data_IF_647220701727
#
_entry.id   IF_647220701727
#
_cell.length_a   1.000
_cell.length_b   1.000
_cell.length_c   1.000
_cell.angle_alpha   90.00
_cell.angle_beta   90.00
_cell.angle_gamma   90.00
#
_symmetry.space_group_name_H-M   'P 1'
#
loop_
_entity.id
_entity.type
_entity.pdbx_description
1 polymer ?
#
# COMPACT_ATOMS: atom_id res chain seq x y z
N UNK A 1 0.27 69.50 41.90
CA UNK A 1 -1.86 69.11 42.17
C UNK A 1 -2.29 70.04 41.76
N UNK A 2 -2.80 69.70 40.20
CA UNK A 2 -3.62 69.93 39.32
C UNK A 2 -4.43 68.72 38.17
N UNK A 3 -5.38 67.97 38.96
CA UNK A 3 -6.48 67.17 38.11
C UNK A 3 -7.51 67.85 37.35
N UNK A 4 -7.29 67.08 35.98
CA UNK A 4 -7.91 67.22 34.51
C UNK A 4 -8.02 66.04 34.22
N UNK A 5 -9.33 65.47 34.90
CA UNK A 5 -9.99 64.69 34.46
C UNK A 5 -10.33 64.53 32.40
N UNK A 6 -10.89 63.37 32.21
CA UNK A 6 -11.12 62.93 30.44
C UNK A 6 -12.13 63.34 29.70
N UNK A 7 -12.01 63.82 28.61
CA UNK A 7 -13.39 63.99 27.41
C UNK A 7 -13.55 62.40 27.45
N UNK A 8 -14.91 62.08 27.11
CA UNK A 8 -15.26 60.53 26.54
C UNK A 8 -16.04 61.09 25.22
N UNK A 9 -16.66 60.63 24.61
CA UNK A 9 -17.72 60.14 23.75
C UNK A 9 -17.00 59.97 22.06
N UNK A 10 -17.42 58.81 21.17
CA UNK A 10 -18.20 57.54 21.29
C UNK A 10 -18.02 56.83 19.91
N UNK A 11 -17.70 55.48 20.33
CA UNK A 11 -19.12 54.55 19.34
C UNK A 11 -17.98 53.21 19.07
N UNK A 12 -18.52 52.27 19.75
CA UNK A 12 -18.92 50.92 19.71
C UNK A 12 -18.90 50.24 18.38
N UNK A 13 -17.51 49.61 18.02
CA UNK A 13 -18.31 48.67 17.29
C UNK A 13 -17.62 47.38 17.39
N UNK A 14 -18.04 46.45 17.96
CA UNK A 14 -17.75 45.00 18.31
C UNK A 14 -17.94 44.52 16.65
N UNK A 15 -16.64 44.20 16.31
CA UNK A 15 -16.59 42.98 15.12
C UNK A 15 -16.49 41.87 15.04
N UNK A 16 -17.37 40.65 15.87
CA UNK A 16 -16.86 39.27 15.77
C UNK A 16 -16.84 39.12 14.06
N UNK A 17 -15.76 38.93 13.50
CA UNK A 17 -15.57 38.07 12.06
C UNK A 17 -14.55 37.07 12.21
N UNK A 18 -15.13 35.94 12.26
CA UNK A 18 -14.04 34.82 12.40
C UNK A 18 -13.06 35.17 10.91
N UNK A 19 -11.82 34.50 12.03
CA UNK A 19 -10.65 33.75 11.01
C UNK A 19 -10.51 33.25 10.18
N UNK A 20 -10.94 33.34 8.46
CA UNK A 20 -10.76 32.65 7.66
C UNK A 20 -9.64 32.16 7.60
N UNK A 21 -9.29 30.72 7.83
CA UNK A 21 -8.22 30.63 8.06
C UNK A 21 -7.53 30.34 5.92
N UNK A 22 -7.09 30.91 6.03
CA UNK A 22 -6.19 30.72 4.24
C UNK A 22 -6.34 29.90 4.42
N UNK A 23 -6.64 28.81 3.33
CA UNK A 23 -6.64 27.99 2.83
C UNK A 23 -5.13 27.76 1.94
N UNK A 24 -4.55 26.90 2.42
CA UNK A 24 -3.00 26.35 2.47
C UNK A 24 -3.01 26.68 0.94
N UNK A 25 -2.02 27.44 0.52
CA UNK A 25 -1.33 27.59 -1.05
C UNK A 25 -1.36 26.10 -1.28
N UNK A 26 -2.33 25.13 -2.16
CA UNK A 26 -1.52 24.04 -2.71
C UNK A 26 -0.58 23.80 -2.82
N UNK A 27 0.30 22.87 -1.97
CA UNK A 27 1.89 22.22 -2.26
C UNK A 27 1.56 21.78 -3.74
N UNK A 28 2.90 21.52 -3.90
CA UNK A 28 3.18 21.10 -5.46
C UNK A 28 2.59 19.57 -5.12
N UNK A 29 1.26 19.03 -6.32
CA UNK A 29 0.72 18.13 -5.54
C UNK A 29 1.73 16.48 -6.52
N UNK A 30 2.12 16.43 -5.30
CA UNK A 30 2.72 15.35 -5.45
C UNK A 30 2.20 14.26 -6.13
N UNK A 31 2.93 13.69 -7.30
CA UNK A 31 2.78 12.47 -8.57
C UNK A 31 2.55 11.45 -7.83
N UNK A 32 1.20 10.87 -7.92
CA UNK A 32 1.20 9.28 -7.30
C UNK A 32 0.88 8.38 -8.53
N UNK A 33 1.81 7.67 -8.66
CA UNK A 33 2.46 6.51 -9.43
C UNK A 33 1.58 5.28 -9.43
N UNK A 34 0.92 4.97 -9.80
CA UNK A 34 -0.08 3.26 -9.58
C UNK A 34 0.83 2.31 -9.80
N UNK A 35 0.77 1.28 -9.34
CA UNK A 35 1.37 -0.02 -10.30
C UNK A 35 0.26 -1.45 -9.69
N UNK A 36 -0.47 -1.84 -10.84
CA UNK A 36 -1.82 -2.65 -10.37
C UNK A 36 -1.44 -3.66 -11.32
N UNK A 37 -1.62 -4.82 -10.70
CA UNK A 37 -0.74 -6.41 -10.74
C UNK A 37 -2.28 -7.17 -11.58
N UNK A 38 -2.33 -7.30 -12.29
CA UNK A 38 -3.20 -8.21 -13.63
C UNK A 38 -2.89 -9.68 -13.84
N UNK A 39 -3.20 -10.45 -13.90
CA UNK A 39 -2.62 -11.53 -14.88
C UNK A 39 -3.32 -11.27 -16.31
N UNK A 40 -2.77 -11.75 -17.40
CA UNK A 40 -2.59 -11.94 -18.86
C UNK A 40 -3.84 -12.31 -19.12
N UNK A 41 -4.17 -13.52 -18.07
CA UNK A 41 -5.36 -14.52 -18.55
C UNK A 41 -6.83 -13.28 -17.94
N UNK A 42 -6.99 -12.21 -17.52
CA UNK A 42 -8.09 -11.72 -16.27
C UNK A 42 -8.30 -10.25 -17.73
N UNK A 43 -8.73 -10.73 -18.62
CA UNK A 43 -9.02 -9.42 -19.61
C UNK A 43 -9.79 -8.38 -19.05
N UNK A 44 -11.20 -9.10 -18.26
CA UNK A 44 -12.09 -7.92 -18.49
C UNK A 44 -11.83 -7.57 -16.93
N UNK A 45 -11.39 -7.65 -16.05
CA UNK A 45 -10.23 -7.24 -15.15
C UNK A 45 -9.42 -5.82 -15.41
N UNK A 46 -8.43 -6.14 -16.33
CA UNK A 46 -7.69 -5.44 -16.97
C UNK A 46 -8.34 -4.20 -18.04
N UNK A 47 -9.49 -4.22 -18.65
CA UNK A 47 -10.49 -4.00 -19.35
C UNK A 47 -11.09 -2.61 -18.20
N UNK A 48 -11.58 -3.19 -17.40
CA UNK A 48 -11.83 -2.24 -16.14
C UNK A 48 -10.65 -1.32 -15.54
N UNK A 49 -9.56 -1.85 -14.87
CA UNK A 49 -8.63 -1.14 -15.00
C UNK A 49 -8.30 0.12 -15.73
N UNK A 50 -7.69 -0.20 -17.05
CA UNK A 50 -7.74 0.43 -18.19
C UNK A 50 -8.68 1.73 -17.81
N UNK A 51 -9.75 1.72 -18.62
CA UNK A 51 -10.92 1.83 -18.05
C UNK A 51 -10.82 3.61 -16.73
N UNK A 52 -11.10 2.76 -15.62
CA UNK A 52 -10.66 3.62 -14.53
C UNK A 52 -9.32 4.79 -14.41
N UNK A 53 -8.49 3.97 -14.93
CA UNK A 53 -6.95 5.29 -14.76
C UNK A 53 -7.19 6.06 -16.28
N UNK A 54 -7.85 5.80 -17.40
CA UNK A 54 -8.18 6.72 -18.17
C UNK A 54 -8.73 8.36 -17.46
N UNK A 55 -9.85 7.27 -16.77
CA UNK A 55 -10.98 8.56 -16.59
C UNK A 55 -10.19 9.55 -15.03
N UNK A 56 -9.07 8.76 -14.51
CA UNK A 56 -8.70 9.10 -13.03
C UNK A 56 -7.53 10.44 -13.77
N UNK A 57 -7.04 9.82 -15.12
CA UNK A 57 -6.08 10.82 -16.03
C UNK A 57 -6.30 12.16 -16.55
N UNK A 58 -8.18 12.00 -16.92
CA UNK A 58 -8.57 13.07 -17.27
C UNK A 58 -8.68 14.05 -16.12
N UNK A 59 -9.45 13.48 -14.97
CA UNK A 59 -9.50 14.50 -13.79
C UNK A 59 -8.39 14.96 -13.07
N UNK A 60 -7.34 14.07 -12.92
CA UNK A 60 -6.50 14.20 -12.13
C UNK A 60 -4.64 13.77 -12.79
N UNK A 61 -4.44 14.91 -13.34
CA UNK A 61 -2.83 14.70 -14.41
C UNK A 61 -1.69 14.36 -13.66
N UNK A 62 -1.80 14.62 -12.80
CA UNK A 62 -0.54 14.10 -11.47
C UNK A 62 -0.60 12.19 -11.42
N UNK A 63 -1.85 11.74 -11.93
CA UNK A 63 -2.18 10.45 -11.50
C UNK A 63 -1.47 9.52 -12.90
N UNK A 64 -0.31 8.45 -12.47
CA UNK A 64 -0.10 7.93 -13.78
C UNK A 64 0.01 6.05 -13.35
N UNK A 65 -0.32 5.25 -14.10
CA UNK A 65 -0.68 4.27 -13.91
C UNK A 65 0.15 2.97 -15.10
N UNK A 66 0.56 2.09 -13.62
CA UNK A 66 1.56 1.41 -14.94
C UNK A 66 0.87 -0.41 -14.46
N UNK A 67 0.80 -0.92 -15.52
CA UNK A 67 -0.09 -2.77 -15.22
C UNK A 67 1.37 -3.09 -14.92
N UNK A 68 1.70 -4.45 -13.87
CA UNK A 68 2.34 -5.12 -13.94
C UNK A 68 1.45 -6.77 -14.19
N UNK A 69 2.12 -7.12 -15.04
CA UNK A 69 2.02 -8.90 -15.29
C UNK A 69 2.17 -9.18 -14.02
N UNK A 70 0.94 -10.07 -13.56
CA UNK A 70 0.54 -10.87 -11.80
C UNK A 70 1.92 -12.56 -12.75
N UNK A 71 2.06 -13.12 -11.35
CA UNK A 71 2.70 -14.23 -11.60
C UNK A 71 1.44 -15.64 -11.22
N UNK A 72 1.39 -16.64 -12.25
CA UNK A 72 0.98 -17.56 -11.98
C UNK A 72 1.35 -18.63 -11.15
N UNK A 73 0.50 -19.68 -10.63
CA UNK A 73 1.14 -20.67 -10.18
C UNK A 73 2.04 -21.51 -11.17
N UNK A 74 2.19 -21.49 -12.42
CA UNK A 74 2.87 -22.16 -13.89
C UNK A 74 4.03 -21.52 -14.05
N UNK A 75 4.37 -20.09 -13.77
CA UNK A 75 5.10 -19.02 -13.66
C UNK A 75 6.08 -19.65 -12.23
N UNK A 76 5.57 -19.78 -11.34
CA UNK A 76 6.47 -20.20 -10.06
C UNK A 76 6.93 -21.17 -9.81
N UNK A 77 6.09 -22.39 -10.69
CA UNK A 77 6.87 -24.17 -10.63
C UNK A 77 8.11 -23.61 -12.14
N UNK A 78 7.92 -22.66 -13.05
CA UNK A 78 9.15 -22.62 -13.75
C UNK A 78 10.23 -21.91 -13.47
N UNK A 79 10.19 -20.61 -12.66
CA UNK A 79 10.83 -20.10 -11.85
C UNK A 79 12.01 -20.57 -10.42
N UNK A 80 11.44 -22.03 -9.96
CA UNK A 80 11.90 -22.67 -8.89
C UNK A 80 12.07 -23.83 -9.63
N UNK A 81 12.28 -24.25 -10.86
CA UNK A 81 12.89 -25.22 -11.35
C UNK A 81 14.05 -24.93 -12.11
N UNK A 82 13.73 -23.15 -12.16
CA UNK A 82 15.11 -22.64 -13.32
C UNK A 82 16.03 -22.12 -12.32
N UNK A 83 15.55 -22.13 -10.89
CA UNK A 83 16.82 -21.79 -9.67
C UNK A 83 16.61 -19.94 -9.79
N UNK A 84 15.77 -19.64 -10.56
CA UNK A 84 15.14 -18.12 -10.73
C UNK A 84 14.68 -17.51 -9.45
N UNK A 85 13.68 -18.51 -8.94
CA UNK A 85 13.52 -18.58 -7.32
C UNK A 85 14.34 -19.37 -6.45
N UNK A 86 15.00 -19.13 -4.98
CA UNK A 86 15.74 -19.86 -4.35
C UNK A 86 14.78 -19.55 -2.90
N UNK A 87 14.74 -20.99 -2.04
CA UNK A 87 14.08 -20.80 -0.96
C UNK A 87 15.61 -21.89 -0.06
N UNK A 88 15.46 -20.70 1.16
CA UNK A 88 16.16 -21.77 2.21
C UNK A 88 15.80 -23.28 2.61
N UNK A 89 17.02 -23.90 3.30
CA UNK A 89 16.58 -24.76 3.56
C UNK A 89 15.71 -25.15 4.75
N UNK A 90 14.53 -25.53 4.52
CA UNK A 90 13.25 -25.74 5.33
C UNK A 90 12.45 -25.01 5.16
N UNK A 91 12.06 -24.52 3.70
CA UNK A 91 11.40 -23.66 3.07
C UNK A 91 10.96 -24.67 1.93
N UNK A 92 9.62 -24.94 1.66
CA UNK A 92 9.26 -25.52 0.80
C UNK A 92 7.81 -25.22 0.22
N UNK A 93 7.75 -25.64 -1.19
CA UNK A 93 5.97 -25.49 -1.69
C UNK A 93 5.57 -27.05 -1.01
N UNK A 94 4.43 -26.31 -1.02
CA UNK A 94 3.46 -27.15 -0.39
C UNK A 94 2.78 -28.52 -1.66
N UNK A 95 2.54 -29.71 -0.74
CA UNK A 95 2.37 -30.80 -1.99
C UNK A 95 1.11 -30.30 -2.87
N UNK A 96 1.09 -30.78 -3.82
CA UNK A 96 -0.03 -30.55 -5.20
C UNK A 96 -1.26 -31.79 -4.22
N UNK A 97 -2.06 -30.49 -4.17
CA UNK A 97 -3.45 -31.48 -4.34
C UNK A 97 -3.19 -31.64 -2.47
N UNK A 98 -2.57 -31.18 -1.47
CA UNK A 98 -2.51 -31.06 -0.22
C UNK A 98 -4.37 -30.91 0.30
N UNK A 99 -4.70 -31.41 0.95
CA UNK A 99 -6.21 -31.34 1.93
C UNK A 99 -6.53 -30.69 2.96
N UNK A 100 -5.16 -30.46 3.89
CA UNK A 100 -4.47 -29.94 4.82
C UNK A 100 -5.29 -28.10 4.62
N UNK A 101 -5.58 -27.29 6.25
CA UNK A 101 -5.73 -26.28 5.86
C UNK A 101 -4.48 -25.54 5.58
N UNK A 102 -4.34 -24.51 4.39
CA UNK A 102 -3.42 -23.74 4.54
C UNK A 102 -2.13 -23.18 5.29
N UNK A 103 -3.43 -22.77 6.96
CA UNK A 103 -2.62 -22.42 7.97
C UNK A 103 -1.94 -23.58 8.41
N UNK A 104 -2.22 -24.55 8.34
CA UNK A 104 -1.26 -25.74 9.06
C UNK A 104 -0.21 -25.98 7.97
N UNK A 105 -0.34 -26.37 6.79
CA UNK A 105 0.90 -26.20 5.62
C UNK A 105 1.98 -24.87 6.20
N UNK A 106 1.94 -23.92 6.52
CA UNK A 106 2.47 -22.70 6.71
C UNK A 106 2.98 -23.02 7.74
N UNK A 107 2.56 -23.58 8.80
CA UNK A 107 3.04 -23.48 10.00
C UNK A 107 4.47 -24.70 10.09
N UNK A 108 4.67 -25.57 9.18
CA UNK A 108 5.43 -26.27 8.70
C UNK A 108 6.32 -25.66 7.61
N UNK A 109 6.03 -24.53 7.80
CA UNK A 109 7.34 -23.91 6.42
C UNK A 109 6.75 -24.44 4.75
N UNK A 110 5.92 -24.87 4.64
CA UNK A 110 5.41 -25.30 3.01
C UNK A 110 3.94 -23.97 2.65
N UNK A 111 4.25 -23.87 1.96
CA UNK A 111 3.61 -22.67 1.26
C UNK A 111 2.98 -22.66 -0.16
N UNK A 112 1.60 -22.83 -0.46
CA UNK A 112 1.22 -23.30 -1.53
C UNK A 112 1.66 -22.50 -2.63
N UNK A 113 2.10 -22.88 -3.87
CA UNK A 113 2.43 -21.93 -5.18
C UNK A 113 1.33 -20.76 -5.49
N UNK A 114 0.01 -20.82 -5.16
CA UNK A 114 -0.88 -19.64 -4.96
C UNK A 114 0.15 -18.87 -4.07
N UNK A 115 0.65 -18.93 -2.99
CA UNK A 115 0.82 -17.73 -2.25
C UNK A 115 2.51 -17.35 -2.54
N UNK A 116 3.41 -17.97 -3.25
CA UNK A 116 4.25 -18.19 -4.02
C UNK A 116 3.83 -16.85 -5.26
N UNK A 117 3.12 -16.80 -5.76
CA UNK A 117 2.39 -16.25 -6.96
C UNK A 117 1.91 -14.93 -6.43
N UNK A 118 1.25 -14.93 -5.48
CA UNK A 118 0.81 -14.05 -4.73
C UNK A 118 2.09 -12.90 -4.27
N UNK A 119 2.93 -13.60 -3.42
CA UNK A 119 4.07 -12.87 -3.11
C UNK A 119 4.97 -11.95 -4.15
N UNK A 120 5.52 -12.92 -4.89
CA UNK A 120 5.84 -12.83 -5.99
C UNK A 120 5.52 -11.59 -6.95
N UNK A 121 4.09 -11.61 -7.17
CA UNK A 121 3.26 -10.08 -8.31
C UNK A 121 3.50 -9.31 -7.43
N UNK A 122 3.78 -9.13 -6.05
CA UNK A 122 3.80 -7.86 -5.57
C UNK A 122 5.33 -7.58 -5.66
N UNK A 123 6.49 -8.56 -5.33
CA UNK A 123 7.78 -8.30 -5.13
C UNK A 123 7.98 -7.77 -6.51
N UNK A 124 7.16 -8.14 -7.96
CA UNK A 124 7.59 -8.07 -8.88
C UNK A 124 7.13 -6.33 -9.25
N UNK A 125 6.26 -5.85 -8.66
CA UNK A 125 5.23 -4.47 -9.14
C UNK A 125 6.15 -3.46 -8.32
N UNK A 126 6.87 -4.21 -6.74
CA UNK A 126 7.82 -3.25 -5.59
C UNK A 126 9.14 -2.53 -6.69
N UNK A 127 9.16 -3.99 -7.47
CA UNK A 127 10.61 -3.60 -7.97
C UNK A 127 10.88 -2.73 -9.29
N UNK A 128 9.61 -2.90 -10.16
CA UNK A 128 8.84 -2.41 -11.09
C UNK A 128 9.24 -0.47 -10.84
N UNK A 129 8.68 -0.24 -10.11
CA UNK A 129 8.34 1.51 -9.03
C UNK A 129 9.32 1.19 -9.04
N UNK A 130 10.32 0.31 -8.38
CA UNK A 130 11.85 0.86 -7.50
C UNK A 130 12.38 1.07 -8.95
N UNK A 131 12.49 0.55 -9.86
CA UNK A 131 13.06 0.62 -10.89
C UNK A 131 13.01 1.92 -12.07
N UNK A 132 11.65 2.39 -11.99
CA UNK A 132 10.77 3.58 -12.89
C UNK A 132 11.33 4.80 -11.91
N UNK A 133 12.26 4.65 -10.71
CA UNK A 133 12.26 6.00 -9.74
C UNK A 133 11.36 6.73 -9.54
N UNK A 134 10.47 5.34 -8.79
CA UNK A 134 9.59 6.37 -8.12
C UNK A 134 9.89 6.95 -6.17
N UNK A 135 9.47 7.72 -6.47
CA UNK A 135 9.51 8.22 -4.82
C UNK A 135 8.22 7.21 -3.70
N UNK A 136 7.25 7.50 -4.29
CA UNK A 136 5.80 6.78 -3.22
C UNK A 136 5.00 6.12 -4.42
N UNK A 137 4.80 5.29 -4.28
CA UNK A 137 3.99 4.16 -5.16
C UNK A 137 2.73 3.36 -4.73
N UNK A 138 1.63 3.63 -5.47
CA UNK A 138 0.30 2.95 -4.82
C UNK A 138 0.60 1.65 -5.45
N UNK A 139 0.94 0.20 -4.96
CA UNK A 139 0.51 -1.03 -5.47
C UNK A 139 -1.28 -0.94 -4.94
N UNK A 140 -1.42 -1.86 -6.17
CA UNK A 140 -3.25 -2.51 -6.36
C UNK A 140 -2.76 -3.44 -7.00
N UNK A 141 -4.24 -4.30 -6.80
CA UNK A 141 -4.21 -5.70 -7.52
C UNK A 141 -6.16 -5.45 -8.46
N UNK A 142 -5.98 -6.21 -9.25
CA UNK A 142 -6.84 -5.62 -10.07
C UNK A 142 -8.54 -5.55 -10.10
N UNK A 143 -8.86 -6.11 -9.09
CA UNK A 143 -10.30 -5.68 -8.87
C UNK A 143 -10.56 -4.87 -7.74
N UNK A 144 -9.52 -3.83 -7.71
CA UNK A 144 -9.83 -2.64 -6.53
C UNK A 144 -10.02 -1.49 -7.43
N UNK A 145 -11.03 -0.96 -6.63
CA UNK A 145 -11.37 0.48 -7.32
C UNK A 145 -10.87 1.50 -6.39
N UNK A 146 -10.39 2.41 -7.42
CA UNK A 146 -9.70 3.93 -7.14
C UNK A 146 -11.11 4.57 -7.38
N UNK A 147 -11.75 5.16 -6.26
CA UNK A 147 -12.42 6.44 -6.36
C UNK A 147 -12.24 7.91 -6.32
N UNK A 148 -12.65 8.66 -7.29
CA UNK A 148 -12.59 9.66 -6.97
C UNK A 148 -12.07 10.99 -6.04
N UNK A 149 -12.88 10.36 -4.84
CA UNK A 149 -12.51 10.81 -3.67
C UNK A 149 -11.71 10.50 -2.69
N UNK A 150 -11.10 9.38 -2.94
CA UNK A 150 -9.60 8.93 -2.75
C UNK A 150 -8.06 9.86 -3.38
N UNK A 151 -8.91 10.32 -4.63
CA UNK A 151 -7.42 10.86 -5.89
C UNK A 151 -7.65 12.07 -5.05
N UNK A 152 -8.49 12.66 -4.67
CA UNK A 152 -8.58 14.24 -4.02
C UNK A 152 -8.18 14.20 -1.92
N UNK A 153 -8.45 13.43 -1.69
CA UNK A 153 -7.72 12.92 -0.15
C UNK A 153 -6.45 12.03 0.22
N UNK A 154 -6.26 11.48 -0.72
CA UNK A 154 -5.21 10.46 -0.24
C UNK A 154 -4.00 11.23 0.66
N UNK A 155 -3.39 12.29 0.21
CA UNK A 155 -2.46 13.29 0.57
C UNK A 155 -2.78 13.65 1.60
N UNK A 156 -3.67 14.30 2.22
CA UNK A 156 -3.98 14.77 3.41
C UNK A 156 -4.32 13.24 4.71
N UNK A 157 -4.59 12.59 4.18
CA UNK A 157 -5.12 11.18 4.94
C UNK A 157 -3.69 10.86 5.75
N UNK A 158 -2.74 9.86 4.27
CA UNK A 158 -1.48 9.99 4.45
C UNK A 158 -0.12 10.80 5.06
N UNK A 159 -0.58 12.17 5.18
CA UNK A 159 0.00 12.99 6.07
C UNK A 159 -0.31 13.10 7.63
N UNK A 160 -1.44 12.38 7.92
CA UNK A 160 -1.68 11.73 9.15
C UNK A 160 -1.10 10.87 9.87
N UNK A 161 -0.05 10.09 9.00
CA UNK A 161 0.30 8.61 9.18
C UNK A 161 1.62 9.04 10.53
N UNK A 162 2.62 8.34 10.78
CA UNK A 162 3.60 8.58 11.50
C UNK A 162 4.68 8.66 10.96
N UNK A 163 5.49 9.46 11.08
CA UNK A 163 6.66 10.13 9.92
C UNK A 163 7.60 9.64 9.26
N UNK A 164 7.38 8.48 9.94
CA UNK A 164 8.63 7.04 9.68
C UNK A 164 8.02 6.14 9.22
N UNK A 165 6.74 6.14 8.57
CA UNK A 165 6.32 5.11 7.62
C UNK A 165 7.04 4.42 6.15
N UNK A 166 6.79 3.55 6.31
CA UNK A 166 7.32 2.81 5.03
C UNK A 166 6.70 1.91 3.56
N UNK A 167 5.42 1.64 4.94
CA UNK A 167 4.09 1.11 4.03
C UNK A 167 3.02 1.57 5.08
N UNK A 168 1.96 2.05 3.85
CA UNK A 168 0.49 2.74 4.46
C UNK A 168 -0.17 1.39 3.57
N UNK A 169 -0.92 0.69 4.29
CA UNK A 169 -1.93 -0.34 4.13
C UNK A 169 -3.54 -0.24 3.86
N UNK A 170 -4.01 0.66 2.85
CA UNK A 170 -5.06 0.88 2.65
C UNK A 170 -6.70 0.38 2.67
N UNK A 171 -6.23 -1.12 2.57
CA UNK A 171 -7.49 -2.27 2.62
C UNK A 171 -7.15 -3.03 3.46
N UNK A 172 -7.33 -3.79 4.17
CA UNK A 172 -7.52 -4.99 4.98
C UNK A 172 -8.96 -5.94 5.00
N UNK A 173 -8.96 -7.03 4.41
CA UNK A 173 -9.60 -8.07 4.09
C UNK A 173 -10.34 -9.04 5.72
N UNK A 174 -9.40 -8.72 6.95
CA UNK A 174 -9.98 -9.30 8.23
C UNK A 174 -10.70 -8.22 8.52
N UNK A 175 -11.95 -8.88 8.59
CA UNK A 175 -13.39 -8.44 8.92
C UNK A 175 -13.73 -7.66 10.47
N UNK A 176 -12.82 -8.37 11.20
CA UNK A 176 -12.28 -7.92 12.83
C UNK A 176 -11.82 -6.90 12.93
N UNK A 177 -10.35 -6.76 11.98
CA UNK A 177 -9.44 -5.18 11.88
C UNK A 177 -10.82 -4.38 11.69
N UNK A 178 -11.21 -4.64 10.43
CA UNK A 178 -12.32 -3.91 9.84
C UNK A 178 -13.03 -2.92 10.86
N UNK A 179 -13.82 -3.87 11.39
CA UNK A 179 -14.47 -3.58 12.25
C UNK A 179 -14.06 -3.04 13.29
N UNK A 180 -13.14 -2.97 14.30
CA UNK A 180 -12.89 -2.23 14.94
C UNK A 180 -11.97 -0.81 14.41
N UNK A 181 -11.37 -0.80 13.61
CA UNK A 181 -11.23 0.57 12.80
C UNK A 181 -12.11 1.21 12.42
N UNK A 182 -13.26 1.22 12.46
CA UNK A 182 -14.68 2.08 12.62
C UNK A 182 -14.54 2.77 13.74
N UNK A 183 -13.88 2.06 14.65
CA UNK A 183 -14.66 2.62 16.41
C UNK A 183 -13.03 3.74 16.87
N UNK A 184 -11.93 3.43 16.01
CA UNK A 184 -10.90 3.86 16.02
C UNK A 184 -10.97 5.10 15.81
N UNK A 185 -10.01 6.36 16.52
CA UNK A 185 -10.04 7.75 16.35
C UNK A 185 -8.70 7.70 15.47
N UNK A 186 -7.49 7.19 15.80
CA UNK A 186 -6.46 7.50 14.91
C UNK A 186 -6.75 6.85 13.80
N UNK A 187 -6.00 7.83 12.73
CA UNK A 187 -6.23 7.16 11.06
C UNK A 187 -5.29 6.27 10.83
N UNK A 188 -4.27 5.85 11.79
CA UNK A 188 -3.72 4.99 11.47
C UNK A 188 -3.30 4.02 12.36
N UNK A 189 -3.44 2.93 12.53
CA UNK A 189 -2.55 1.73 13.40
C UNK A 189 -1.80 1.24 13.26
N UNK A 190 -0.37 0.74 13.81
CA UNK A 190 0.85 -0.23 13.66
C UNK A 190 -0.12 -1.83 12.71
N UNK A 191 0.69 -1.83 11.65
CA UNK A 191 0.31 -3.19 11.26
C UNK A 191 0.60 -4.21 11.92
N UNK A 192 -0.08 -5.58 11.93
CA UNK A 192 -0.02 -6.40 12.81
C UNK A 192 0.10 -7.91 12.35
N UNK A 193 0.51 -8.94 12.48
CA UNK A 193 -0.20 -10.30 11.76
C UNK A 193 -1.08 -10.27 12.18
N UNK A 194 -2.10 -10.32 10.86
CA UNK A 194 -3.36 -10.66 11.06
C UNK A 194 -4.75 -9.37 10.45
N UNK A 195 -3.89 -8.42 10.35
CA UNK A 195 -4.39 -7.13 9.41
C UNK A 195 -3.92 -7.34 7.64
N UNK A 196 -4.54 -8.58 7.14
CA UNK A 196 -4.41 -9.08 6.30
C UNK A 196 -4.63 -8.54 5.00
N UNK A 197 -4.29 -8.89 3.57
CA UNK A 197 -3.95 -8.08 2.16
C UNK A 197 -3.40 -7.41 1.74
N UNK A 198 -3.10 -7.46 0.41
CA UNK A 198 -2.45 -6.74 -0.36
C UNK A 198 -2.94 -6.62 -1.60
N UNK A 199 -4.21 -5.84 -1.37
CA UNK A 199 -5.16 -5.11 -2.26
C UNK A 199 -5.14 -3.76 -2.61
N UNK A 200 -4.66 -2.87 -1.83
CA UNK A 200 -4.17 -1.63 -1.91
C UNK A 200 -3.35 -1.63 -0.65
N UNK A 201 -1.76 -0.90 -1.24
CA UNK A 201 -0.81 -0.29 -0.31
C UNK A 201 -0.17 1.03 -0.84
N UNK A 202 0.30 1.59 -0.43
CA UNK A 202 1.32 2.67 -0.61
C UNK A 202 2.77 2.14 -0.14
N UNK A 203 3.90 2.31 -1.13
CA UNK A 203 4.66 2.10 -0.20
C UNK A 203 5.98 3.46 -0.68
N UNK A 204 6.78 3.71 0.34
CA UNK A 204 7.72 4.87 -0.08
C UNK A 204 8.79 4.45 -0.69
N UNK A 205 9.86 4.90 -1.10
CA UNK A 205 11.27 4.94 -1.52
C UNK A 205 12.12 4.16 -0.45
N UNK A 206 12.05 4.21 0.65
CA UNK A 206 12.80 3.51 1.84
C UNK A 206 12.27 1.93 2.15
N UNK A 207 11.04 1.99 2.20
CA UNK A 207 10.25 1.08 2.04
C UNK A 207 10.46 -0.57 1.07
N UNK A 208 10.64 0.42 -0.66
CA UNK A 208 11.08 -0.26 -1.53
C UNK A 208 12.21 -1.35 -1.35
N UNK A 209 13.34 0.15 -1.11
CA UNK A 209 14.65 -0.05 -0.84
C UNK A 209 14.83 -1.49 -0.02
N UNK A 210 13.97 -1.63 1.38
CA UNK A 210 14.23 -2.78 2.21
C UNK A 210 13.44 -4.00 1.94
N UNK A 211 12.46 -3.81 1.05
CA UNK A 211 11.94 -4.89 0.58
C UNK A 211 12.51 -5.44 -0.34
N UNK A 212 13.44 -5.42 -1.46
CA UNK A 212 13.83 -5.47 -2.54
C UNK A 212 15.44 -6.14 -1.68
N UNK A 213 15.82 -5.19 -0.70
CA UNK A 213 17.15 -5.83 0.08
C UNK A 213 17.22 -7.17 0.56
N UNK A 214 15.97 -6.95 1.34
CA UNK A 214 15.30 -8.57 2.10
C UNK A 214 15.22 -9.65 1.45
N UNK A 215 14.91 -9.43 0.06
CA UNK A 215 14.95 -10.67 -0.93
C UNK A 215 15.84 -10.71 -1.55
N UNK A 216 17.16 -10.40 -1.44
CA UNK A 216 18.93 -10.71 -1.86
C UNK A 216 19.15 -11.48 -0.36
N UNK A 217 19.69 -12.78 -1.36
CA UNK A 217 20.75 -13.58 -0.73
C UNK A 217 21.62 -14.57 -1.32
N UNK A 218 21.12 -14.81 -2.73
CA UNK A 218 21.28 -15.33 -3.65
C UNK A 218 21.87 -15.15 -4.90
N UNK A 219 23.25 -14.22 -5.15
CA UNK A 219 23.26 -13.52 -6.43
C UNK A 219 23.03 -14.17 -7.77
N UNK A 220 22.67 -15.78 -8.20
CA UNK A 220 22.31 -16.36 -9.21
C UNK A 220 20.78 -16.76 -9.18
N UNK A 221 19.99 -16.07 -8.24
CA UNK A 221 18.86 -16.19 -8.20
C UNK A 221 17.98 -14.80 -8.13
N UNK A 222 16.78 -14.49 -8.86
CA UNK A 222 15.97 -13.31 -8.59
C UNK A 222 15.37 -12.96 -7.78
N UNK A 223 14.86 -13.99 -6.89
CA UNK A 223 14.58 -14.06 -5.79
C UNK A 223 15.04 -14.71 -4.48
N UNK A 224 14.94 -14.68 -3.74
CA UNK A 224 15.80 -15.69 -2.42
C UNK A 224 14.96 -15.28 -1.18
N UNK A 225 14.03 -16.65 -1.02
CA UNK A 225 13.17 -16.48 0.30
C UNK A 225 14.18 -17.02 1.40
N UNK A 226 15.08 -15.80 2.22
CA UNK A 226 15.27 -16.19 3.18
C UNK A 226 14.81 -16.32 4.73
N UNK A 227 13.46 -15.41 4.92
CA UNK A 227 13.24 -15.82 6.28
C UNK A 227 11.67 -17.71 5.96
N UNK A 228 10.78 -17.91 6.77
CA UNK A 228 10.13 -18.46 7.04
C UNK A 228 8.66 -18.00 7.09
N UNK A 229 8.93 -16.88 5.61
CA UNK A 229 7.16 -16.20 5.87
C UNK A 229 7.18 -16.27 4.31
N UNK A 230 6.09 -16.40 3.46
CA UNK A 230 5.89 -16.52 1.88
C UNK A 230 4.73 -15.30 2.01
N UNK A 231 3.39 -15.47 2.89
CA UNK A 231 2.64 -14.90 2.51
C UNK A 231 2.72 -13.10 2.40
N UNK A 232 2.26 -12.64 0.94
CA UNK A 232 2.58 -11.85 1.18
C UNK A 232 2.38 -10.52 1.79
N UNK A 233 1.26 -10.07 2.75
CA UNK A 233 1.13 -9.22 3.13
C UNK A 233 2.56 -9.28 4.36
N UNK A 234 2.23 -10.41 4.92
CA UNK A 234 3.39 -10.49 6.04
C UNK A 234 4.89 -10.40 5.75
N UNK A 235 5.48 -11.32 4.70
CA UNK A 235 6.82 -10.71 3.92
C UNK A 235 7.10 -9.32 3.69
N UNK A 236 6.40 -8.76 2.80
CA UNK A 236 6.51 -7.37 2.40
C UNK A 236 6.45 -6.38 3.32
N UNK A 237 5.83 -6.50 4.58
CA UNK A 237 4.87 -5.28 5.47
C UNK A 237 6.04 -5.72 6.62
N UNK A 238 6.70 -7.09 6.92
CA UNK A 238 7.62 -7.40 7.88
C UNK A 238 8.82 -6.38 7.32
N UNK A 239 9.25 -6.99 6.22
CA UNK A 239 10.83 -6.27 5.26
C UNK A 239 10.40 -5.08 5.32
N UNK A 240 9.74 -4.29 4.70
CA UNK A 240 9.49 -2.52 5.13
C UNK A 240 9.87 -2.42 6.58
N UNK A 241 9.32 -2.85 7.61
CA UNK A 241 9.56 -2.66 8.55
C UNK A 241 8.64 -1.64 9.41
N UNK A 242 7.91 -0.54 9.05
CA UNK A 242 7.08 0.50 9.78
C UNK A 242 6.35 0.35 8.36
N UNK A 243 5.46 -0.52 8.80
CA UNK A 243 4.04 -0.17 8.17
C UNK A 243 2.78 -0.07 8.93
N UNK A 244 1.82 1.16 8.56
CA UNK A 244 0.79 1.01 9.11
C UNK A 244 -0.65 1.00 8.75
N UNK A 245 -1.42 0.20 9.29
CA UNK A 245 -3.24 -0.04 8.34
C UNK A 245 -3.95 1.14 8.78
N UNK A 246 -4.71 1.97 7.62
CA UNK A 246 -5.81 2.60 7.56
C UNK A 246 -6.61 2.33 8.50
N UNK A 247 -7.33 3.05 9.46
CA UNK A 247 -8.93 3.29 9.82
C UNK A 247 -10.05 3.58 9.16
N UNK A 248 -9.63 4.19 8.08
CA UNK A 248 -10.55 4.38 6.94
C UNK A 248 -10.15 4.00 5.48
N UNK A 249 -10.95 3.74 4.40
CA UNK A 249 -10.61 3.24 3.40
C UNK A 249 -10.79 4.04 2.34
N UNK A 250 -11.22 5.07 2.47
CA UNK A 250 -11.47 6.07 1.59
C UNK A 250 -12.04 6.00 0.33
N UNK A 251 -13.13 4.83 0.50
CA UNK A 251 -13.58 4.38 -0.58
C UNK A 251 -13.21 3.26 -1.59
N UNK A 252 -11.66 2.79 -1.28
CA UNK A 252 -10.89 1.96 -1.83
C UNK A 252 -11.74 0.45 -1.00
#
# INVERSE_FOLDING_TARGET
LKVVAPAANDDEAYDGGGTQRRIASRSPQRSLDFYWINLDESFERRASMERMFESAAASFPTVRSTRVTGIDTEAVRDMLRRGRVKLKEGLATAPPGAEEETRELNLRNEYTEGQFACALSHLTAIKRAYDDNSELALILEDDVSVPASFLETWEWYAAMAPPDWTVLQWYTNNAVVMNASFHNQDPWISWLPGHWGTQAYMVNRDGMERILRGMQGDASADWYFGDDIVVADELLYALAGRTYTATRTLGI
#
